data_IF_247143783888
#
_entry.id   IF_247143783888
#
_cell.length_a   1.000
_cell.length_b   1.000
_cell.length_c   1.000
_cell.angle_alpha   90.00
_cell.angle_beta   90.00
_cell.angle_gamma   90.00
#
_symmetry.space_group_name_H-M   'P 1'
#
loop_
_entity.id
_entity.type
_entity.pdbx_description
1 polymer ?
#
# COMPACT_ATOMS: atom_id res chain seq x y z
N UNK A 1 -31.58 46.38 20.07
CA UNK A 1 -30.90 45.65 20.89
C UNK A 1 -29.66 44.95 19.64
N UNK A 2 -28.40 45.19 20.11
CA UNK A 2 -27.47 45.24 18.73
C UNK A 2 -27.13 44.22 19.37
N UNK A 3 -26.79 42.90 18.76
CA UNK A 3 -26.37 41.56 18.54
C UNK A 3 -24.55 42.20 18.11
N UNK A 4 -24.05 42.01 19.27
CA UNK A 4 -22.49 42.57 18.70
C UNK A 4 -22.17 40.87 18.64
N UNK A 5 -21.87 39.86 17.56
CA UNK A 5 -21.33 39.25 17.15
C UNK A 5 -19.76 39.01 17.47
N UNK A 6 -19.44 38.86 18.84
CA UNK A 6 -17.71 39.08 19.30
C UNK A 6 -17.65 37.74 18.42
N UNK A 7 -17.26 37.49 17.26
CA UNK A 7 -16.24 36.97 16.36
C UNK A 7 -14.77 36.78 16.89
N UNK A 8 -14.73 35.81 18.43
CA UNK A 8 -13.31 35.68 18.93
C UNK A 8 -12.26 34.99 17.59
N UNK A 9 -11.97 35.71 17.18
CA UNK A 9 -10.69 35.36 16.10
C UNK A 9 -9.70 34.57 16.69
N UNK A 10 -9.98 33.93 17.83
CA UNK A 10 -9.03 32.68 18.16
C UNK A 10 -8.01 32.37 16.64
N UNK A 11 -7.14 33.24 17.27
CA UNK A 11 -5.70 33.03 16.47
C UNK A 11 -5.36 31.25 16.09
N UNK A 12 -5.06 31.07 15.16
CA UNK A 12 -4.68 29.63 14.62
C UNK A 12 -3.62 29.01 15.37
N UNK A 13 -3.35 27.96 16.02
CA UNK A 13 -2.56 27.50 16.44
C UNK A 13 -1.18 27.22 16.12
N UNK A 14 -1.01 27.77 14.51
CA UNK A 14 0.54 28.05 14.17
C UNK A 14 0.70 29.00 14.07
N UNK A 15 -0.37 29.78 14.60
CA UNK A 15 -0.05 31.46 14.52
C UNK A 15 0.61 32.19 15.85
N UNK A 16 -0.05 31.21 16.73
CA UNK A 16 0.49 31.23 18.39
C UNK A 16 2.02 30.58 18.34
N UNK A 17 2.16 29.68 17.64
CA UNK A 17 3.56 29.34 17.77
C UNK A 17 4.61 29.79 17.38
N UNK A 18 4.36 30.99 16.55
CA UNK A 18 5.29 31.79 15.57
C UNK A 18 5.69 31.31 14.31
N UNK A 19 4.67 29.83 13.89
CA UNK A 19 5.12 29.59 12.39
C UNK A 19 4.77 30.19 11.34
N UNK A 20 3.94 31.37 11.27
CA UNK A 20 3.46 32.65 10.10
C UNK A 20 2.30 32.48 10.19
N UNK A 21 1.53 33.30 9.28
CA UNK A 21 -0.06 33.82 9.34
C UNK A 21 -0.39 33.47 8.75
N UNK A 22 -2.26 33.33 9.06
CA UNK A 22 -3.16 32.60 8.25
C UNK A 22 -3.63 33.77 6.86
N UNK A 23 -4.06 32.71 5.97
CA UNK A 23 -4.59 31.25 6.05
C UNK A 23 -3.16 30.65 5.84
N UNK A 24 -2.97 28.74 6.45
CA UNK A 24 -2.29 28.09 5.98
C UNK A 24 -2.54 26.91 4.83
N UNK A 25 -1.76 26.43 4.26
CA UNK A 25 -1.62 26.01 2.73
C UNK A 25 -1.43 24.59 2.81
N UNK A 26 -1.76 23.72 2.39
CA UNK A 26 -1.38 22.31 2.92
C UNK A 26 -0.32 22.39 0.91
N UNK A 27 1.10 21.98 1.26
CA UNK A 27 2.22 22.10 0.12
C UNK A 27 2.10 20.66 -0.61
N UNK A 28 2.48 19.80 1.08
CA UNK A 28 2.81 18.55 0.48
C UNK A 28 2.76 17.25 1.39
N UNK A 29 3.07 16.21 1.16
CA UNK A 29 3.63 15.09 2.05
C UNK A 29 4.79 14.78 1.65
N UNK A 30 5.80 14.21 2.72
CA UNK A 30 7.00 13.48 2.56
C UNK A 30 7.01 12.26 3.81
N UNK A 31 7.21 10.94 3.35
CA UNK A 31 7.53 10.07 4.05
C UNK A 31 9.21 9.86 4.45
N UNK A 32 9.87 10.38 5.11
CA UNK A 32 11.37 10.24 5.26
C UNK A 32 12.05 8.43 5.47
N UNK A 33 10.91 8.11 5.85
CA UNK A 33 11.43 6.24 6.20
C UNK A 33 11.62 5.71 4.61
N UNK A 34 11.07 6.42 3.56
CA UNK A 34 10.92 5.62 1.81
C UNK A 34 12.30 6.11 1.50
N UNK A 35 12.99 7.15 2.47
CA UNK A 35 14.87 7.32 2.15
C UNK A 35 15.80 6.66 2.76
N UNK A 36 15.31 5.49 3.37
CA UNK A 36 16.09 4.47 4.14
C UNK A 36 16.83 3.33 2.87
N UNK A 37 17.85 3.55 2.53
CA UNK A 37 19.03 3.05 1.52
C UNK A 37 19.83 1.43 2.29
N UNK A 38 19.78 1.68 3.42
CA UNK A 38 20.47 0.39 4.30
C UNK A 38 19.79 -0.52 4.98
N UNK A 39 19.83 -1.66 5.00
CA UNK A 39 19.27 -2.64 5.88
C UNK A 39 19.20 -2.72 7.56
N UNK A 40 19.73 -1.73 7.68
CA UNK A 40 19.88 -1.08 9.77
C UNK A 40 18.76 -0.29 9.77
N UNK A 41 17.99 0.19 8.40
CA UNK A 41 17.15 1.29 8.78
C UNK A 41 18.05 2.49 8.46
N UNK A 42 18.93 2.72 8.16
CA UNK A 42 19.61 4.52 8.18
C UNK A 42 19.66 4.52 6.58
N UNK A 43 20.27 6.03 6.72
CA UNK A 43 19.80 6.82 5.41
C UNK A 43 21.42 6.86 5.74
N UNK A 44 22.56 6.29 4.58
CA UNK A 44 23.64 6.78 4.10
C UNK A 44 23.56 7.48 2.79
N UNK A 45 24.81 9.13 3.53
CA UNK A 45 25.09 9.86 2.60
C UNK A 45 26.21 9.97 2.79
N UNK A 46 26.99 9.96 1.26
CA UNK A 46 28.30 10.33 1.88
C UNK A 46 28.54 11.60 0.92
N UNK A 47 29.47 12.23 2.25
CA UNK A 47 30.05 13.76 1.99
C UNK A 47 31.32 13.45 2.44
N UNK A 48 31.97 14.43 1.32
CA UNK A 48 33.64 14.63 1.14
C UNK A 48 34.85 12.94 1.33
N UNK A 49 34.00 12.00 0.70
CA UNK A 49 34.01 10.67 0.81
C UNK A 49 34.15 10.20 1.96
N UNK A 50 33.27 10.58 3.10
CA UNK A 50 32.92 9.89 4.17
C UNK A 50 31.56 9.65 4.38
N UNK A 51 31.12 8.47 4.72
CA UNK A 51 29.89 7.96 5.36
C UNK A 51 29.11 8.05 6.64
N UNK A 52 27.82 9.04 6.21
CA UNK A 52 27.01 9.14 6.90
C UNK A 52 26.07 8.45 7.46
N UNK A 53 25.30 8.14 8.42
CA UNK A 53 24.31 7.21 8.52
C UNK A 53 23.72 7.73 9.94
N UNK A 54 22.21 8.19 9.28
CA UNK A 54 21.80 9.07 9.69
C UNK A 54 19.88 8.36 10.24
N UNK A 55 19.31 8.09 11.31
CA UNK A 55 17.88 7.92 11.00
C UNK A 55 17.20 8.50 10.00
N UNK A 56 16.23 8.34 9.70
CA UNK A 56 15.21 8.92 8.35
C UNK A 56 14.37 9.48 9.46
N UNK A 57 14.20 11.05 9.32
CA UNK A 57 13.42 11.96 10.21
C UNK A 57 13.70 13.08 10.40
N UNK A 58 12.71 13.96 11.17
CA UNK A 58 13.43 14.96 11.69
C UNK A 58 12.06 15.59 12.92
N UNK A 59 12.60 17.06 13.53
CA UNK A 59 11.57 17.45 13.94
C UNK A 59 10.59 17.90 13.65
N UNK A 60 9.46 17.94 14.24
CA UNK A 60 7.75 18.94 14.09
C UNK A 60 7.82 19.80 14.30
N UNK A 61 8.05 21.36 13.56
CA UNK A 61 8.56 22.46 14.14
C UNK A 61 7.40 23.00 14.93
N UNK A 62 5.82 22.26 15.18
CA UNK A 62 5.28 22.46 15.98
C UNK A 62 5.38 22.21 17.76
N UNK A 63 5.26 20.94 17.61
CA UNK A 63 5.96 20.31 18.94
C UNK A 63 7.48 20.06 19.57
N UNK A 64 8.36 20.30 18.78
CA UNK A 64 9.47 19.28 18.44
C UNK A 64 9.74 17.72 17.82
N UNK A 65 8.45 17.34 18.61
CA UNK A 65 8.44 16.01 18.54
C UNK A 65 9.32 15.06 17.48
N UNK A 66 9.95 14.19 17.82
CA UNK A 66 10.63 13.49 16.40
C UNK A 66 9.45 12.79 14.89
N UNK A 67 9.42 12.80 13.89
CA UNK A 67 8.29 12.54 12.88
C UNK A 67 9.48 12.00 11.51
N UNK A 68 8.71 10.83 11.44
CA UNK A 68 9.13 10.11 10.02
C UNK A 68 8.24 10.70 8.76
N UNK A 69 7.26 10.88 8.99
CA UNK A 69 5.77 11.59 8.10
C UNK A 69 6.02 13.02 8.20
N UNK A 70 6.03 13.86 6.80
CA UNK A 70 6.09 15.12 7.15
C UNK A 70 5.09 16.04 6.24
N UNK A 71 4.10 16.50 7.03
CA UNK A 71 2.96 17.55 6.36
C UNK A 71 3.73 18.93 6.17
N UNK A 72 4.30 18.77 4.68
CA UNK A 72 4.51 20.55 4.70
C UNK A 72 3.53 21.47 4.37
N UNK A 73 3.70 22.51 5.26
CA UNK A 73 2.92 23.74 5.20
C UNK A 73 3.29 25.30 5.00
N UNK A 74 2.68 25.78 4.32
CA UNK A 74 2.49 27.07 3.67
C UNK A 74 2.10 28.07 4.40
N UNK A 75 2.47 29.08 4.71
CA UNK A 75 2.17 30.29 5.62
C UNK A 75 1.42 31.62 5.04
N UNK A 76 0.37 32.19 5.14
CA UNK A 76 0.10 33.46 3.92
C UNK A 76 1.46 34.14 4.19
N UNK A 77 2.36 34.45 5.20
CA UNK A 77 3.32 35.03 4.58
C UNK A 77 4.86 34.30 3.98
N UNK A 78 4.16 33.23 3.38
CA UNK A 78 5.03 32.42 2.44
C UNK A 78 6.14 31.78 3.32
N UNK A 79 6.28 31.87 4.46
CA UNK A 79 7.34 30.59 5.34
C UNK A 79 6.50 29.25 5.20
N UNK A 80 7.38 28.22 5.00
CA UNK A 80 7.10 27.23 4.83
C UNK A 80 7.79 26.57 5.93
N UNK A 81 7.37 25.11 6.81
CA UNK A 81 7.51 24.33 7.95
C UNK A 81 6.87 23.05 7.70
N UNK A 82 7.17 22.04 8.26
CA UNK A 82 7.24 20.67 8.55
C UNK A 82 6.51 20.51 9.48
N UNK A 83 5.21 19.67 10.05
CA UNK A 83 4.87 19.18 11.21
C UNK A 83 3.89 17.89 10.52
N UNK A 84 3.74 17.08 12.20
CA UNK A 84 3.32 15.25 11.80
C UNK A 84 1.95 15.61 11.74
N UNK A 85 1.40 14.46 11.17
CA UNK A 85 -0.32 14.74 10.94
C UNK A 85 -0.98 14.63 12.12
N UNK A 86 -0.97 14.35 13.16
CA UNK A 86 -1.07 14.69 14.50
C UNK A 86 -1.09 15.75 15.02
N UNK A 87 -0.22 16.41 14.98
CA UNK A 87 -0.25 18.09 14.90
C UNK A 87 -1.00 18.75 14.01
N UNK A 88 -1.71 18.34 12.97
CA UNK A 88 -2.40 18.94 11.33
C UNK A 88 -3.67 18.63 12.27
N UNK A 89 -4.06 17.34 12.73
CA UNK A 89 -5.37 17.21 13.56
C UNK A 89 -5.49 18.16 14.22
N UNK A 90 -4.80 18.90 14.99
CA UNK A 90 -5.13 19.79 16.37
C UNK A 90 -5.26 21.06 15.64
N UNK A 91 -5.51 21.36 14.31
CA UNK A 91 -5.30 22.73 13.74
C UNK A 91 -7.10 23.05 13.78
N UNK A 92 -7.95 22.33 13.99
CA UNK A 92 -9.18 22.79 13.93
C UNK A 92 -9.97 23.15 12.27
N UNK A 93 -8.22 23.17 11.42
CA UNK A 93 -8.73 23.03 10.31
C UNK A 93 -8.90 21.97 9.35
N UNK A 94 -10.01 21.97 9.07
CA UNK A 94 -11.14 20.25 8.08
C UNK A 94 -10.49 20.67 6.92
N UNK A 95 -10.07 22.02 6.14
CA UNK A 95 -9.50 21.99 4.84
C UNK A 95 -8.21 21.53 4.69
N UNK A 96 -7.23 21.91 5.63
CA UNK A 96 -5.62 21.42 6.20
C UNK A 96 -5.93 19.91 6.59
N UNK A 97 -6.51 19.55 7.31
CA UNK A 97 -6.69 18.24 7.83
C UNK A 97 -7.06 17.02 7.04
N UNK A 98 -8.42 17.45 6.21
CA UNK A 98 -8.72 16.25 4.83
C UNK A 98 -7.75 16.08 3.88
N UNK A 99 -6.78 17.24 3.22
CA UNK A 99 -5.79 17.62 2.63
C UNK A 99 -4.89 16.45 3.17
N UNK A 100 -3.89 16.59 4.19
CA UNK A 100 -3.39 16.04 5.12
C UNK A 100 -3.26 14.35 5.06
N UNK A 101 -4.49 14.33 5.13
CA UNK A 101 -5.13 12.39 5.41
C UNK A 101 -5.17 12.23 4.08
N UNK A 102 -5.43 13.14 3.48
CA UNK A 102 -5.43 12.93 1.58
C UNK A 102 -4.14 12.16 1.00
N UNK A 103 -3.66 12.98 1.42
CA UNK A 103 -1.91 12.76 0.69
C UNK A 103 -1.30 11.91 1.65
N UNK A 104 -1.17 11.40 3.23
CA UNK A 104 -0.71 10.73 3.52
C UNK A 104 -1.13 8.79 3.25
N UNK A 105 -2.74 9.03 3.53
CA UNK A 105 -3.28 8.19 1.96
C UNK A 105 -3.04 7.38 1.23
N UNK A 106 -2.79 8.28 0.28
CA UNK A 106 -2.06 8.15 -1.30
C UNK A 106 -0.54 7.05 -0.72
N UNK A 107 0.24 7.92 0.00
CA UNK A 107 1.58 7.42 0.28
C UNK A 107 1.39 6.14 1.22
N UNK A 108 0.59 5.70 1.43
CA UNK A 108 0.23 4.40 2.21
C UNK A 108 -0.59 3.69 1.75
N UNK A 109 -1.00 3.60 0.69
CA UNK A 109 -1.52 2.96 -0.34
C UNK A 109 -0.55 2.60 -0.96
N UNK A 110 -0.04 3.19 -1.98
CA UNK A 110 1.30 3.27 -2.84
C UNK A 110 2.44 2.02 -2.11
N UNK A 111 2.78 2.53 -0.68
CA UNK A 111 3.71 1.24 -0.24
C UNK A 111 2.84 0.06 -0.17
N UNK A 112 1.73 -0.25 0.35
CA UNK A 112 1.30 -1.00 0.62
C UNK A 112 1.09 -2.07 -0.73
N UNK A 113 0.62 -1.27 -2.06
CA UNK A 113 0.83 -1.94 -3.06
C UNK A 113 2.23 -2.00 -3.72
N UNK A 114 2.83 -1.42 -3.37
CA UNK A 114 4.47 -1.74 -3.91
C UNK A 114 4.95 -2.92 -2.63
N UNK A 115 4.75 -3.29 -1.69
CA UNK A 115 4.59 -4.70 -0.40
C UNK A 115 3.91 -5.79 -1.32
N UNK A 116 2.77 -5.70 -1.70
CA UNK A 116 1.95 -6.30 -2.30
C UNK A 116 2.80 -7.21 -3.90
N UNK A 117 3.11 -6.46 -4.21
CA UNK A 117 4.41 -6.56 -5.63
C UNK A 117 5.20 -7.79 -5.69
N UNK A 118 5.89 -6.95 -4.64
CA UNK A 118 6.65 -7.72 -4.10
C UNK A 118 6.60 -8.99 -3.38
N UNK A 119 5.81 -9.45 -2.70
CA UNK A 119 5.20 -10.60 -2.31
C UNK A 119 4.57 -11.25 -3.45
N UNK A 120 3.63 -10.96 -4.58
CA UNK A 120 3.36 -11.84 -5.64
C UNK A 120 4.17 -12.37 -6.40
N UNK A 121 5.54 -11.05 -6.54
CA UNK A 121 6.65 -11.68 -7.48
C UNK A 121 7.01 -13.09 -6.73
N UNK A 122 7.34 -12.63 -5.57
CA UNK A 122 8.35 -13.83 -4.54
C UNK A 122 6.84 -15.38 -4.33
N UNK A 123 5.95 -14.86 -4.50
CA UNK A 123 5.27 -16.21 -4.25
C UNK A 123 4.80 -16.93 -6.06
N UNK A 124 5.22 -16.33 -6.89
CA UNK A 124 4.87 -16.63 -8.28
C UNK A 124 6.56 -17.46 -8.38
N UNK A 125 7.54 -16.86 -8.37
CA UNK A 125 8.88 -17.95 -8.53
C UNK A 125 9.16 -19.02 -7.56
N UNK A 126 8.01 -18.95 -6.07
CA UNK A 126 8.14 -20.28 -5.58
C UNK A 126 7.67 -20.94 -6.41
N UNK A 127 6.46 -20.40 -6.71
CA UNK A 127 5.08 -21.30 -7.46
C UNK A 127 5.87 -21.92 -8.59
N UNK A 128 6.44 -21.06 -9.59
CA UNK A 128 7.34 -21.31 -10.71
C UNK A 128 8.45 -22.85 -10.15
N UNK A 129 9.34 -22.69 -9.41
CA UNK A 129 9.90 -23.35 -9.11
C UNK A 129 9.57 -24.77 -8.66
N UNK A 130 8.69 -25.11 -8.12
CA UNK A 130 8.06 -25.84 -7.44
C UNK A 130 8.70 -26.19 -6.31
N UNK A 131 9.31 -25.60 -5.60
CA UNK A 131 9.98 -25.90 -4.39
C UNK A 131 9.87 -26.63 -3.53
N UNK A 132 8.45 -26.40 -2.87
CA UNK A 132 7.41 -27.39 -2.13
C UNK A 132 6.86 -28.59 -3.00
N UNK A 133 6.76 -29.09 -3.82
CA UNK A 133 5.73 -29.73 -4.74
C UNK A 133 4.56 -29.47 -4.78
N UNK A 134 4.36 -28.09 -4.44
CA UNK A 134 2.62 -27.38 -4.55
C UNK A 134 2.09 -27.60 -5.82
N UNK A 135 2.84 -26.79 -6.85
CA UNK A 135 2.13 -27.40 -8.11
C UNK A 135 2.05 -28.81 -8.90
N UNK A 136 2.97 -29.47 -8.23
CA UNK A 136 2.81 -31.20 -8.75
C UNK A 136 1.57 -31.67 -8.07
N UNK A 137 1.13 -31.26 -6.52
CA UNK A 137 0.01 -31.77 -5.85
C UNK A 137 -1.22 -30.93 -6.25
N UNK A 138 -1.19 -29.80 -6.73
CA UNK A 138 -2.16 -28.76 -7.47
C UNK A 138 -2.29 -29.28 -9.30
N UNK A 139 -1.47 -30.62 -9.49
CA UNK A 139 -2.13 -30.94 -10.97
C UNK A 139 -2.70 -31.89 -10.70
N UNK A 140 -2.89 -32.67 -9.94
CA UNK A 140 -3.85 -33.63 -10.17
C UNK A 140 -5.90 -33.59 -9.14
N UNK A 141 -5.55 -32.14 -8.62
CA UNK A 141 -7.07 -31.37 -8.47
C UNK A 141 -7.66 -31.11 -9.19
N UNK A 142 -8.64 -31.40 -9.86
CA UNK A 142 -9.44 -30.37 -10.84
C UNK A 142 -9.66 -29.17 -10.41
N UNK A 143 -9.38 -28.03 -11.97
CA UNK A 143 -9.96 -26.58 -11.16
C UNK A 143 -11.05 -26.57 -10.25
N UNK A 144 -11.50 -25.34 -9.51
CA UNK A 144 -12.27 -24.86 -8.79
C UNK A 144 -13.27 -24.22 -9.66
N UNK A 145 -13.29 -23.54 -11.06
CA UNK A 145 -13.91 -23.29 -11.82
C UNK A 145 -14.56 -24.70 -12.69
N UNK A 146 -15.77 -25.02 -12.36
CA UNK A 146 -16.68 -25.86 -13.53
C UNK A 146 -16.24 -25.74 -14.45
N UNK A 147 -16.60 -24.24 -15.27
CA UNK A 147 -15.91 -24.34 -16.60
C UNK A 147 -14.72 -24.64 -17.12
N UNK A 148 -13.46 -24.50 -16.08
CA UNK A 148 -12.49 -25.09 -16.68
C UNK A 148 -12.14 -26.43 -16.24
N UNK A 149 -12.40 -26.92 -15.41
CA UNK A 149 -12.58 -28.24 -15.14
C UNK A 149 -13.07 -29.09 -16.50
N UNK A 150 -14.19 -28.79 -16.81
CA UNK A 150 -14.84 -28.95 -18.10
C UNK A 150 -13.81 -29.01 -18.96
N UNK A 151 -13.33 -28.50 -19.49
CA UNK A 151 -11.74 -28.23 -20.26
C UNK A 151 -10.43 -29.02 -19.75
N UNK A 152 -11.12 -29.85 -19.15
CA UNK A 152 -9.42 -30.61 -18.42
C UNK A 152 -8.78 -29.71 -17.29
N UNK A 153 -8.60 -28.84 -17.31
CA UNK A 153 -7.49 -27.71 -16.15
C UNK A 153 -7.73 -27.85 -15.02
N UNK A 154 -6.98 -27.97 -14.81
CA UNK A 154 -6.42 -28.21 -12.84
C UNK A 154 -6.39 -27.07 -12.28
N UNK A 155 -5.86 -27.02 -10.71
CA UNK A 155 -5.73 -26.21 -9.73
C UNK A 155 -4.34 -25.78 -10.34
N UNK A 156 -3.47 -26.44 -10.67
CA UNK A 156 -2.06 -25.43 -11.07
C UNK A 156 -2.09 -24.65 -12.04
N UNK A 157 -2.94 -24.74 -13.41
CA UNK A 157 -3.43 -23.94 -14.22
C UNK A 157 -3.82 -23.06 -13.80
N UNK A 158 -5.10 -23.25 -12.99
CA UNK A 158 -5.49 -22.00 -12.35
C UNK A 158 -4.77 -21.06 -11.70
N UNK A 159 -3.97 -21.60 -11.13
CA UNK A 159 -3.00 -20.87 -9.68
C UNK A 159 -2.07 -20.11 -10.90
N UNK A 160 -1.33 -20.82 -11.59
CA UNK A 160 -0.64 -20.05 -12.51
C UNK A 160 -0.78 -18.94 -13.40
N UNK A 161 -2.59 -19.01 -13.96
CA UNK A 161 -3.21 -18.03 -14.38
C UNK A 161 -3.32 -16.98 -13.24
N UNK A 162 -3.91 -16.86 -12.49
CA UNK A 162 -4.13 -15.93 -11.33
C UNK A 162 -2.74 -15.07 -10.79
N UNK A 163 -1.91 -15.64 -11.10
CA UNK A 163 -0.19 -15.35 -10.70
C UNK A 163 0.30 -14.17 -11.64
N UNK A 164 -0.10 -14.85 -13.36
CA UNK A 164 -0.14 -14.20 -14.42
C UNK A 164 -0.62 -12.75 -14.65
N UNK A 165 -2.22 -13.43 -14.92
CA UNK A 165 -3.31 -12.51 -14.93
C UNK A 165 -4.34 -11.90 -13.92
N UNK A 166 -4.11 -12.63 -12.98
CA UNK A 166 -5.46 -12.51 -11.92
C UNK A 166 -4.64 -11.03 -11.04
N UNK A 167 -3.35 -10.64 -11.42
CA UNK A 167 -3.08 -9.69 -10.92
C UNK A 167 -3.34 -7.90 -11.68
N UNK A 168 -3.32 -8.07 -13.26
CA UNK A 168 -3.10 -7.29 -14.15
C UNK A 168 -4.97 -6.66 -14.28
N UNK A 169 -6.11 -8.10 -14.19
CA UNK A 169 -7.63 -7.81 -14.08
C UNK A 169 -8.20 -6.88 -12.84
N UNK A 170 -7.63 -6.53 -12.14
CA UNK A 170 -7.48 -5.28 -11.35
C UNK A 170 -7.16 -3.83 -11.70
N UNK A 171 -6.32 -3.97 -12.45
CA UNK A 171 -5.69 -2.75 -12.43
C UNK A 171 -5.20 -2.15 -13.85
N UNK A 172 -5.83 -3.10 -14.82
CA UNK A 172 -5.61 -2.43 -16.61
C UNK A 172 -6.42 -3.32 -17.22
N UNK A 173 -7.74 -2.52 -18.06
CA UNK A 173 -8.19 -3.08 -18.85
C UNK A 173 -7.18 -2.63 -20.42
N UNK A 174 -6.80 -3.83 -20.72
CA UNK A 174 -6.01 -4.17 -22.00
C UNK A 174 -4.60 -3.57 -22.32
N UNK A 175 -3.59 -4.61 -22.87
CA UNK A 175 -4.12 -5.75 -23.37
C UNK A 175 -2.67 -6.43 -23.98
N UNK A 176 -2.55 -7.19 -23.30
CA UNK A 176 -1.71 -8.53 -24.35
C UNK A 176 -2.31 -9.66 -23.68
N UNK A 177 -3.07 -10.97 -23.53
CA UNK A 177 -2.94 -11.99 -23.09
C UNK A 177 -1.67 -12.50 -23.89
N UNK A 178 -1.09 -13.41 -23.42
CA UNK A 178 -0.32 -14.19 -24.11
C UNK A 178 -0.84 -15.44 -24.70
N UNK A 179 0.09 -15.59 -26.07
CA UNK A 179 -0.39 -15.86 -27.26
C UNK A 179 -1.27 -17.52 -27.25
N UNK A 180 -0.84 -18.00 -26.64
CA UNK A 180 -1.60 -19.36 -25.93
C UNK A 180 -2.71 -19.43 -25.46
N UNK A 181 -3.67 -18.18 -25.23
CA UNK A 181 -4.76 -17.48 -24.91
C UNK A 181 -5.73 -16.80 -25.92
N UNK A 182 -5.90 -17.76 -27.13
CA UNK A 182 -6.09 -17.10 -28.23
C UNK A 182 -7.89 -17.26 -28.92
N UNK A 183 -8.32 -17.54 -27.57
CA UNK A 183 -9.95 -17.72 -27.95
C UNK A 183 -10.82 -16.51 -26.87
N UNK A 184 -10.89 -15.02 -27.38
CA UNK A 184 -10.98 -14.14 -26.66
C UNK A 184 -12.50 -14.22 -26.35
N UNK A 185 -12.59 -14.57 -25.27
CA UNK A 185 -13.48 -15.01 -24.24
C UNK A 185 -13.30 -14.02 -22.93
N UNK A 186 -13.82 -12.64 -22.69
CA UNK A 186 -13.66 -11.73 -21.90
C UNK A 186 -14.17 -12.51 -20.49
N UNK A 187 -13.32 -12.78 -19.25
CA UNK A 187 -13.93 -12.80 -18.01
C UNK A 187 -13.94 -11.84 -17.33
N UNK A 188 -15.71 -11.75 -16.82
CA UNK A 188 -16.42 -10.93 -16.00
C UNK A 188 -15.89 -11.54 -14.08
N UNK A 189 -14.90 -10.53 -14.14
CA UNK A 189 -15.08 -9.87 -12.06
C UNK A 189 -14.50 -11.04 -11.78
N UNK A 190 -13.09 -11.09 -11.35
CA UNK A 190 -12.75 -11.46 -10.28
C UNK A 190 -12.28 -10.15 -9.49
N UNK A 191 -13.04 -10.05 -8.39
CA UNK A 191 -12.13 -8.73 -7.37
C UNK A 191 -11.12 -8.92 -6.36
N UNK A 192 -10.53 -8.04 -6.14
CA UNK A 192 -8.96 -8.04 -5.73
C UNK A 192 -9.08 -9.21 -3.97
N UNK A 193 -9.92 -9.82 -3.94
CA UNK A 193 -9.96 -11.26 -2.79
C UNK A 193 -9.72 -12.04 -3.18
N UNK A 194 -9.44 -12.67 -4.16
CA UNK A 194 -8.78 -14.24 -4.73
C UNK A 194 -7.33 -14.12 -5.02
N UNK A 195 -6.51 -12.88 -5.16
CA UNK A 195 -5.15 -13.31 -4.94
C UNK A 195 -4.62 -13.54 -3.60
N UNK A 196 -4.75 -12.64 -2.56
CA UNK A 196 -4.63 -12.80 -1.05
C UNK A 196 -4.81 -14.47 -0.42
N UNK A 197 -5.59 -14.89 -0.98
CA UNK A 197 -6.27 -16.17 -1.02
C UNK A 197 -5.17 -16.98 -1.30
N UNK A 198 -5.07 -16.98 -2.16
CA UNK A 198 -4.06 -17.61 -3.72
C UNK A 198 -2.46 -17.85 -2.59
N UNK A 199 -1.82 -16.52 -1.80
CA UNK A 199 -0.86 -16.57 -1.69
C UNK A 199 -1.04 -17.12 -0.13
N UNK A 200 -2.00 -17.37 0.23
CA UNK A 200 -2.04 -17.78 1.95
C UNK A 200 -2.45 -19.19 1.28
N UNK A 201 -3.48 -19.63 0.48
CA UNK A 201 -3.14 -21.20 0.33
C UNK A 201 -1.77 -21.89 -0.13
N UNK A 202 -1.09 -21.21 -0.90
CA UNK A 202 0.40 -21.41 -1.16
C UNK A 202 1.23 -21.71 0.29
N UNK A 203 0.90 -20.87 1.00
CA UNK A 203 1.81 -20.67 2.29
C UNK A 203 1.57 -21.69 3.35
N UNK A 204 0.30 -22.19 3.05
CA UNK A 204 -0.15 -23.59 4.00
C UNK A 204 -0.20 -24.80 3.49
N UNK A 205 0.12 -25.24 2.10
CA UNK A 205 0.45 -25.97 1.43
C UNK A 205 1.88 -26.83 1.64
N UNK A 206 2.35 -25.52 1.36
CA UNK A 206 3.50 -25.48 1.83
C UNK A 206 4.57 -25.58 3.59
N UNK A 207 3.59 -25.45 4.03
CA UNK A 207 3.34 -25.59 5.59
C UNK A 207 2.80 -26.81 5.99
N UNK A 208 3.24 -27.72 5.06
CA UNK A 208 2.78 -29.58 5.12
C UNK A 208 1.25 -29.88 6.16
N UNK A 209 0.18 -28.55 5.88
CA UNK A 209 -1.34 -28.49 6.51
C UNK A 209 -2.00 -29.68 5.72
N UNK A 210 -1.84 -30.42 5.36
CA UNK A 210 -2.04 -31.73 4.61
C UNK A 210 -3.62 -32.36 5.13
N UNK A 211 -4.07 -32.34 6.57
CA UNK A 211 -4.91 -32.62 6.94
C UNK A 211 -6.17 -31.78 7.02
N UNK A 212 -6.55 -30.89 6.12
CA UNK A 212 -7.56 -29.82 6.07
C UNK A 212 -7.84 -30.41 4.81
N UNK A 213 -9.29 -30.67 4.40
CA UNK A 213 -9.25 -30.75 2.47
C UNK A 213 -9.50 -29.83 1.91
N UNK A 214 -9.35 -29.28 0.73
CA UNK A 214 -9.54 -28.28 -0.03
C UNK A 214 -10.98 -27.65 0.04
N UNK A 215 -12.03 -28.62 0.24
CA UNK A 215 -12.62 -27.86 -0.16
C UNK A 215 -13.48 -27.12 1.01
N UNK A 216 -12.58 -27.91 2.28
CA UNK A 216 -13.15 -27.38 3.61
C UNK A 216 -12.94 -25.48 3.50
N UNK A 217 -11.94 -24.94 2.72
CA UNK A 217 -10.75 -23.79 2.85
C UNK A 217 -12.23 -22.54 1.74
N UNK A 218 -13.02 -23.57 1.16
CA UNK A 218 -13.77 -23.07 0.45
C UNK A 218 -15.56 -22.24 1.36
N UNK A 219 -15.61 -23.20 2.42
CA UNK A 219 -16.66 -22.13 3.44
C UNK A 219 -16.25 -21.37 4.20
N UNK A 220 -14.94 -21.32 4.63
CA UNK A 220 -14.59 -20.46 5.59
C UNK A 220 -14.39 -18.78 4.66
N UNK A 221 -14.18 -18.68 3.39
CA UNK A 221 -13.72 -17.52 2.37
C UNK A 221 -15.13 -16.67 1.71
N UNK A 222 -16.22 -17.15 2.67
CA UNK A 222 -17.79 -16.28 2.00
C UNK A 222 -18.27 -15.79 3.36
#
# INVERSE_FOLDING_TARGET
MSNTNTNTNTAHVFETAGLGASPFRFVGFEDSAAKVNTEDGMVRTTVDGLDIFTKPGGSCDYCGTYIVQFCWIKSADGKRFKVGTSCVSKTGDKGLVDRAKRAAGRVRRAKAKAKQVIRIDAARAAFIADTDGVRTFLADVASPTEWRAEKGETWASYVAWMLVDGGASSYSRGPSAPEWLTDGTLIPGAGHTGQFEMTKLIERVAKGTQDTPIWAWQKESK
#
